data_IF_341441969290
#
_entry.id   IF_341441969290
#
_cell.length_a   1.000
_cell.length_b   1.000
_cell.length_c   1.000
_cell.angle_alpha   90.00
_cell.angle_beta   90.00
_cell.angle_gamma   90.00
#
_symmetry.space_group_name_H-M   'P 1'
#
loop_
_entity.id
_entity.type
_entity.pdbx_description
1 polymer ?
#
# COMPACT_ATOMS: atom_id res chain seq x y z
N UNK A 1 69.79 22.14 -22.35
CA UNK A 1 70.16 23.01 -21.37
C UNK A 1 69.08 23.83 -20.89
N UNK A 2 68.73 23.56 -19.59
CA UNK A 2 67.34 24.59 -18.68
C UNK A 2 67.46 23.81 -17.24
N UNK A 3 67.49 24.73 -16.46
CA UNK A 3 67.83 23.96 -14.95
C UNK A 3 66.19 24.20 -14.52
N UNK A 4 65.69 23.73 -13.97
CA UNK A 4 64.10 23.78 -12.97
C UNK A 4 64.85 23.72 -11.21
N UNK A 5 64.39 24.90 -11.12
CA UNK A 5 64.41 25.40 -9.46
C UNK A 5 63.36 24.55 -8.93
N UNK A 6 63.55 23.85 -7.89
CA UNK A 6 62.77 23.06 -6.65
C UNK A 6 62.42 24.04 -5.85
N UNK A 7 60.74 24.07 -5.45
CA UNK A 7 60.66 25.37 -4.40
C UNK A 7 60.02 24.23 -3.15
N UNK A 8 60.24 23.97 -2.04
CA UNK A 8 59.84 23.20 -1.13
C UNK A 8 59.30 24.69 -0.16
N UNK A 9 58.14 24.36 0.07
CA UNK A 9 57.04 24.91 0.78
C UNK A 9 57.04 24.13 2.16
N UNK A 10 57.51 24.67 3.03
CA UNK A 10 57.34 23.72 4.34
C UNK A 10 56.02 24.43 5.43
N UNK A 11 54.73 23.55 5.16
CA UNK A 11 53.63 24.00 5.79
C UNK A 11 53.60 23.54 7.53
N UNK A 12 53.76 24.14 8.04
CA UNK A 12 53.69 23.98 9.72
C UNK A 12 52.42 23.52 10.22
N UNK A 13 53.04 22.36 10.95
CA UNK A 13 51.73 21.71 11.57
C UNK A 13 50.92 22.18 13.17
N UNK A 14 50.18 22.71 13.04
CA UNK A 14 49.52 24.03 14.45
C UNK A 14 48.83 22.17 15.33
N UNK A 15 49.23 21.78 16.24
CA UNK A 15 48.63 20.66 16.93
C UNK A 15 47.59 21.32 18.06
N UNK A 16 45.80 21.28 17.61
CA UNK A 16 45.24 21.85 18.59
C UNK A 16 45.03 21.20 19.35
N UNK A 17 45.18 20.42 21.20
CA UNK A 17 44.90 19.53 22.07
C UNK A 17 43.29 20.08 22.62
N UNK A 18 42.50 19.05 21.81
CA UNK A 18 41.24 19.80 22.54
C UNK A 18 40.74 18.56 23.75
N UNK A 19 41.02 18.83 24.81
CA UNK A 19 40.40 18.11 25.87
C UNK A 19 38.87 17.42 25.43
N UNK A 20 38.51 16.06 25.65
CA UNK A 20 37.22 15.84 25.66
C UNK A 20 36.44 15.82 27.32
N UNK A 21 35.04 16.03 27.44
CA UNK A 21 35.09 15.43 28.82
C UNK A 21 34.53 14.28 28.91
N UNK A 22 34.60 13.55 29.50
CA UNK A 22 33.61 12.34 30.25
C UNK A 22 32.33 12.49 30.37
N UNK A 23 31.65 12.53 29.46
CA UNK A 23 29.93 12.14 30.22
C UNK A 23 29.67 10.41 30.51
N UNK A 24 29.12 10.64 31.63
CA UNK A 24 29.11 9.42 32.79
C UNK A 24 27.57 9.18 31.93
N UNK A 25 28.07 8.10 31.67
CA UNK A 25 26.47 7.44 30.90
C UNK A 25 25.25 6.86 32.13
N UNK A 26 24.43 7.83 31.22
CA UNK A 26 23.11 6.87 31.96
C UNK A 26 22.91 6.46 31.01
N UNK A 27 22.08 4.84 31.36
CA UNK A 27 21.67 3.96 31.18
C UNK A 27 20.19 4.29 30.64
N UNK A 28 20.12 4.30 29.88
CA UNK A 28 18.27 5.06 28.92
C UNK A 28 17.50 3.58 28.92
N UNK A 29 16.76 3.33 29.74
CA UNK A 29 15.19 2.91 29.88
C UNK A 29 14.99 3.20 28.28
N UNK A 30 14.72 1.64 27.86
CA UNK A 30 14.26 1.60 26.26
C UNK A 30 12.82 2.80 25.99
N UNK A 31 12.91 3.77 25.67
CA UNK A 31 12.41 4.60 24.89
C UNK A 31 11.39 4.13 23.87
N UNK A 32 10.31 3.88 23.87
CA UNK A 32 8.82 3.57 22.90
C UNK A 32 9.60 4.79 21.77
N UNK A 33 9.68 3.94 20.54
CA UNK A 33 10.20 4.91 19.61
C UNK A 33 8.20 5.78 19.12
N UNK A 34 7.55 6.49 19.63
CA UNK A 34 6.47 6.95 19.43
C UNK A 34 6.11 7.06 17.90
N UNK A 35 5.39 6.14 16.87
CA UNK A 35 5.47 6.86 16.06
C UNK A 35 4.66 7.99 15.90
N UNK A 36 5.33 9.06 14.70
CA UNK A 36 5.03 10.42 14.63
C UNK A 36 4.60 10.62 13.25
N UNK A 37 3.54 11.61 12.99
CA UNK A 37 3.17 12.27 12.23
C UNK A 37 2.98 13.59 12.17
N UNK A 38 3.68 13.97 10.70
CA UNK A 38 4.11 15.65 10.63
C UNK A 38 5.34 16.29 11.74
N UNK A 39 5.90 14.65 12.81
CA UNK A 39 7.11 15.35 13.47
C UNK A 39 6.26 15.44 15.12
N UNK A 40 5.11 15.00 15.00
CA UNK A 40 4.37 14.85 16.46
C UNK A 40 3.73 13.51 16.65
N UNK A 41 3.85 12.81 18.03
CA UNK A 41 3.89 11.43 17.92
C UNK A 41 2.05 11.30 18.12
N UNK A 42 2.01 10.37 18.04
CA UNK A 42 0.69 9.49 17.63
C UNK A 42 0.37 9.07 18.62
N UNK A 43 -0.91 9.78 19.67
CA UNK A 43 -1.76 9.02 20.50
C UNK A 43 -1.12 7.14 20.49
N UNK A 44 -0.72 6.95 22.14
CA UNK A 44 -0.99 5.22 22.17
C UNK A 44 -1.83 4.55 21.51
N UNK A 45 -1.75 3.55 21.16
CA UNK A 45 -2.73 2.52 19.92
C UNK A 45 -3.56 2.97 18.84
N UNK A 46 -2.89 4.54 18.12
CA UNK A 46 -3.47 4.67 16.67
C UNK A 46 -2.13 4.64 15.98
N UNK A 47 -3.23 4.11 15.67
CA UNK A 47 -2.31 3.78 13.88
C UNK A 47 -1.72 4.33 12.29
N UNK A 48 -3.54 5.55 12.83
CA UNK A 48 -3.26 6.00 11.57
C UNK A 48 -4.09 7.62 11.99
N UNK A 49 -3.92 8.59 11.36
CA UNK A 49 -5.47 9.74 11.07
C UNK A 49 -6.03 9.57 9.36
N UNK A 50 -7.00 9.28 9.83
CA UNK A 50 -7.69 9.12 8.09
C UNK A 50 -7.45 10.73 8.03
N UNK A 51 -8.02 10.93 6.31
CA UNK A 51 -7.54 11.91 5.53
C UNK A 51 -8.89 12.99 5.90
N UNK A 52 -10.28 12.63 7.14
CA UNK A 52 -11.13 13.09 7.84
C UNK A 52 -10.73 14.03 8.99
N UNK A 53 -9.47 13.43 9.66
CA UNK A 53 -9.06 13.57 11.17
C UNK A 53 -9.21 13.04 11.78
N UNK A 54 -10.24 11.76 12.08
CA UNK A 54 -10.24 10.60 12.41
C UNK A 54 -9.09 9.77 13.37
N UNK A 55 -9.19 9.56 14.09
CA UNK A 55 -7.91 8.38 15.08
C UNK A 55 -8.58 6.71 14.32
N UNK A 56 -7.22 6.57 13.98
CA UNK A 56 -7.64 4.41 13.38
C UNK A 56 -7.04 4.07 14.02
N UNK A 57 -7.56 3.19 14.82
CA UNK A 57 -6.88 2.07 15.76
C UNK A 57 -7.08 0.58 15.22
N UNK A 58 -5.91 -0.32 15.31
CA UNK A 58 -5.93 -1.72 15.21
C UNK A 58 -7.89 -2.21 15.30
N UNK A 59 -8.43 -2.76 14.63
CA UNK A 59 -9.50 -3.60 14.35
C UNK A 59 -9.30 -4.80 15.72
N UNK A 60 -10.24 -4.82 16.22
CA UNK A 60 -10.45 -6.18 17.15
C UNK A 60 -10.53 -7.42 15.99
N UNK A 61 -9.61 -8.36 16.26
CA UNK A 61 -9.67 -9.51 15.34
C UNK A 61 -10.80 -10.32 16.18
N UNK A 62 -11.37 -11.42 15.46
CA UNK A 62 -11.64 -12.26 16.42
C UNK A 62 -11.15 -13.55 17.17
N UNK A 63 -11.58 -13.86 18.50
CA UNK A 63 -10.74 -15.03 18.84
C UNK A 63 -9.95 -16.06 18.04
N UNK A 64 -10.35 -16.96 17.27
CA UNK A 64 -10.10 -17.24 15.84
C UNK A 64 -9.33 -16.93 15.10
N UNK A 65 -9.21 -15.79 14.40
CA UNK A 65 -8.82 -15.10 13.37
C UNK A 65 -6.96 -14.76 14.56
N UNK A 66 -7.19 -14.25 15.12
CA UNK A 66 -6.04 -13.98 16.16
C UNK A 66 -5.43 -15.03 16.14
N UNK A 67 -5.84 -16.27 17.18
CA UNK A 67 -5.00 -17.64 17.29
C UNK A 67 -4.04 -17.82 16.04
N UNK A 68 -4.95 -17.54 15.21
CA UNK A 68 -3.84 -18.14 13.99
C UNK A 68 -2.98 -17.11 13.43
N UNK A 69 -3.10 -15.95 13.53
CA UNK A 69 -2.38 -14.73 13.19
C UNK A 69 -1.07 -14.70 14.35
N UNK A 70 -1.79 -14.77 15.84
CA UNK A 70 -0.71 -14.84 16.61
C UNK A 70 0.73 -15.99 16.40
N UNK A 71 -0.45 -17.03 16.15
CA UNK A 71 1.07 -18.32 15.87
C UNK A 71 1.72 -17.79 14.67
N UNK A 72 1.08 -17.69 13.43
CA UNK A 72 2.59 -17.30 12.48
C UNK A 72 3.12 -16.02 12.51
N UNK A 73 2.73 -15.07 14.04
CA UNK A 73 3.68 -13.82 14.20
C UNK A 73 4.98 -14.74 15.25
N UNK A 74 4.19 -15.91 16.36
CA UNK A 74 5.08 -16.32 16.90
C UNK A 74 6.51 -17.00 16.08
N UNK A 75 5.84 -18.19 14.94
CA UNK A 75 6.63 -18.43 14.05
C UNK A 75 7.96 -17.57 13.32
N UNK A 76 7.52 -16.60 12.81
CA UNK A 76 8.25 -15.61 12.17
C UNK A 76 9.38 -14.99 13.14
N UNK A 77 8.70 -14.61 14.69
CA UNK A 77 9.78 -14.12 15.28
C UNK A 77 10.94 -15.48 15.76
N UNK A 78 10.39 -16.40 15.96
CA UNK A 78 11.20 -17.51 15.89
C UNK A 78 12.56 -17.50 14.69
N UNK A 79 11.90 -17.68 13.53
CA UNK A 79 12.84 -17.47 12.79
C UNK A 79 13.72 -16.38 12.30
N UNK A 80 13.36 -14.98 12.43
CA UNK A 80 14.21 -13.67 12.55
C UNK A 80 14.86 -13.72 13.94
N UNK A 81 15.03 -14.67 14.88
CA UNK A 81 15.81 -14.54 16.23
C UNK A 81 16.95 -15.77 15.75
N UNK A 82 16.48 -16.73 14.98
CA UNK A 82 17.58 -16.95 14.35
C UNK A 82 18.09 -16.51 13.24
N UNK A 83 18.02 -15.57 12.83
CA UNK A 83 18.48 -15.09 11.60
C UNK A 83 18.35 -13.47 11.31
N UNK A 84 18.47 -12.84 12.43
CA UNK A 84 18.28 -11.54 12.60
C UNK A 84 18.45 -10.13 11.84
N UNK A 85 19.20 -11.02 10.42
CA UNK A 85 19.56 -9.51 9.55
C UNK A 85 19.14 -10.31 8.13
N UNK A 86 18.55 -11.02 8.23
CA UNK A 86 18.19 -12.14 7.30
C UNK A 86 16.65 -11.33 6.33
N UNK A 87 16.92 -10.83 5.34
CA UNK A 87 15.60 -10.25 4.36
C UNK A 87 14.57 -11.01 4.56
N UNK A 88 14.23 -12.40 4.30
CA UNK A 88 13.01 -12.74 3.90
C UNK A 88 12.63 -13.14 5.27
N UNK A 89 13.37 -13.24 6.55
CA UNK A 89 12.88 -13.40 7.91
C UNK A 89 12.40 -11.81 8.14
N UNK A 90 12.92 -10.81 8.52
CA UNK A 90 12.22 -9.52 7.98
C UNK A 90 11.46 -9.08 7.66
N UNK A 91 10.74 -9.28 6.33
CA UNK A 91 9.51 -9.40 5.42
C UNK A 91 8.50 -10.10 6.16
N UNK A 92 8.78 -11.65 6.58
CA UNK A 92 7.43 -12.21 7.06
C UNK A 92 7.92 -11.71 8.60
N UNK A 93 8.39 -11.44 9.32
CA UNK A 93 8.00 -10.49 10.36
C UNK A 93 7.28 -9.43 10.63
N UNK A 94 7.36 -8.52 9.32
CA UNK A 94 6.65 -7.17 8.98
C UNK A 94 5.59 -7.48 8.78
N UNK A 95 4.93 -8.77 7.54
CA UNK A 95 4.05 -9.26 7.20
C UNK A 95 3.01 -9.40 8.53
N UNK A 96 3.33 -10.44 9.25
CA UNK A 96 2.79 -11.25 10.54
C UNK A 96 2.18 -10.03 11.18
N UNK A 97 3.39 -9.18 11.81
CA UNK A 97 2.78 -7.68 12.48
C UNK A 97 1.87 -6.91 11.97
N UNK A 98 1.87 -6.69 10.75
CA UNK A 98 0.72 -5.87 9.96
C UNK A 98 -0.73 -6.89 10.30
N UNK A 99 -0.62 -7.91 10.02
CA UNK A 99 -1.63 -8.60 10.13
C UNK A 99 -2.77 -8.95 11.09
N UNK A 100 -2.05 -8.75 12.27
CA UNK A 100 -2.16 -8.31 14.00
C UNK A 100 -2.65 -7.01 13.93
N UNK A 101 -2.83 -5.83 13.07
CA UNK A 101 -3.25 -4.91 12.80
C UNK A 101 -2.13 -3.69 13.10
N UNK A 102 -0.77 -3.77 13.52
CA UNK A 102 0.38 -3.21 14.04
C UNK A 102 0.88 -2.75 12.72
N UNK A 103 0.48 -1.67 12.18
CA UNK A 103 0.86 -1.20 10.91
C UNK A 103 2.40 -0.27 10.96
N UNK A 104 2.26 0.04 12.15
CA UNK A 104 3.85 1.24 12.41
C UNK A 104 4.61 0.37 12.95
N UNK A 105 4.56 -0.57 13.47
CA UNK A 105 5.58 -1.10 13.78
C UNK A 105 6.28 -2.34 13.03
N UNK A 106 5.39 -2.69 12.16
CA UNK A 106 5.50 -3.40 10.75
C UNK A 106 6.62 -2.40 9.28
N UNK A 107 6.24 -1.50 9.88
CA UNK A 107 6.77 0.17 8.72
C UNK A 107 8.21 -0.04 9.49
N UNK A 108 8.43 -0.05 10.95
CA UNK A 108 9.71 0.00 11.61
C UNK A 108 10.62 -0.96 11.59
N UNK A 109 9.98 -2.31 11.45
CA UNK A 109 10.30 -3.54 10.56
C UNK A 109 11.19 -3.62 9.53
N UNK A 110 10.14 -2.89 8.40
CA UNK A 110 10.76 -3.10 7.21
C UNK A 110 11.54 -1.67 6.92
N UNK A 111 11.71 -0.46 7.97
CA UNK A 111 12.78 0.45 8.03
C UNK A 111 14.51 -0.27 8.52
N UNK A 112 14.21 -1.12 9.24
CA UNK A 112 15.19 -1.57 9.98
C UNK A 112 16.18 -2.27 8.82
N UNK A 113 15.33 -3.49 8.43
CA UNK A 113 15.61 -4.36 7.05
C UNK A 113 16.29 -3.79 5.99
N UNK A 114 15.44 -2.30 5.93
CA UNK A 114 15.96 -1.55 4.32
C UNK A 114 17.61 -1.20 4.44
N UNK A 115 17.76 -0.54 5.98
CA UNK A 115 18.88 -0.42 6.22
C UNK A 115 20.29 -1.22 5.98
N UNK A 116 19.62 -2.47 6.49
CA UNK A 116 20.19 -3.92 5.98
C UNK A 116 20.49 -3.91 4.79
N UNK A 117 19.20 -4.12 3.83
CA UNK A 117 19.39 -4.45 2.49
C UNK A 117 18.96 -3.39 1.28
N UNK A 118 19.66 -2.27 1.43
CA UNK A 118 18.74 -0.47 0.79
C UNK A 118 18.85 -1.03 -1.12
N UNK A 119 18.89 -2.45 -1.58
CA UNK A 119 18.82 -2.79 -2.78
C UNK A 119 17.75 -3.91 -3.21
N UNK A 120 16.96 -4.10 -1.72
CA UNK A 120 15.69 -5.07 -1.90
C UNK A 120 14.63 -4.66 -2.31
N UNK A 121 13.90 -4.45 -3.52
CA UNK A 121 12.73 -4.25 -4.10
C UNK A 121 11.69 -4.63 -3.54
N UNK A 122 11.89 -5.52 -2.81
CA UNK A 122 10.59 -6.41 -1.99
C UNK A 122 10.35 -5.55 -0.54
N UNK A 123 11.08 -5.48 0.11
CA UNK A 123 11.18 -4.42 1.19
C UNK A 123 10.57 -3.62 1.25
N UNK A 124 11.08 -2.09 -0.03
CA UNK A 124 10.21 -0.65 -0.38
C UNK A 124 8.74 -1.18 -0.91
N UNK A 125 8.30 -2.41 -1.50
CA UNK A 125 6.83 -2.71 -1.92
C UNK A 125 6.58 -2.99 -0.09
N UNK A 126 6.36 -3.72 0.20
CA UNK A 126 5.75 -4.40 1.96
C UNK A 126 5.96 -2.95 2.63
N UNK A 127 6.57 -2.08 2.71
CA UNK A 127 6.92 -0.81 3.18
C UNK A 127 5.98 0.21 2.65
N UNK A 128 6.39 0.52 1.33
CA UNK A 128 5.05 1.35 1.07
C UNK A 128 3.82 1.35 0.79
N UNK A 129 3.40 -0.57 0.98
CA UNK A 129 1.92 -0.89 1.63
C UNK A 129 1.15 -0.22 2.89
N UNK A 130 2.13 -0.70 3.28
CA UNK A 130 1.93 0.26 5.21
C UNK A 130 1.89 1.73 4.92
N UNK A 131 2.65 2.07 4.60
CA UNK A 131 2.72 3.91 4.74
C UNK A 131 0.74 4.16 3.93
N UNK A 132 0.51 3.55 2.71
CA UNK A 132 -0.97 3.61 2.40
C UNK A 132 -1.94 3.09 3.45
N UNK A 133 -1.73 2.12 3.96
CA UNK A 133 -2.65 1.66 5.60
C UNK A 133 -3.02 2.95 6.48
N UNK A 134 -1.94 3.78 6.50
CA UNK A 134 -1.50 4.22 7.81
C UNK A 134 -1.80 5.83 7.09
N UNK A 135 -2.13 6.34 5.97
CA UNK A 135 -2.52 7.93 5.40
C UNK A 135 -1.09 8.30 5.36
N UNK A 136 -0.11 7.21 4.89
CA UNK A 136 0.88 8.19 4.60
C UNK A 136 1.15 7.81 2.91
N UNK A 137 0.59 8.79 1.81
CA UNK A 137 0.78 8.26 0.49
C UNK A 137 1.81 8.69 -0.25
N UNK A 138 2.12 9.91 -0.06
CA UNK A 138 3.78 10.27 -0.11
C UNK A 138 4.69 9.77 0.23
N UNK A 139 5.03 9.11 0.78
CA UNK A 139 5.72 8.40 1.94
C UNK A 139 5.83 7.05 0.67
N UNK A 140 4.79 6.48 0.42
CA UNK A 140 4.13 5.23 -0.13
C UNK A 140 4.46 5.19 -1.62
N UNK A 141 4.22 6.34 -2.22
CA UNK A 141 4.74 7.00 -3.84
C UNK A 141 6.36 6.82 -3.96
N UNK A 142 7.11 7.13 -2.73
CA UNK A 142 8.15 7.46 -2.98
C UNK A 142 8.83 5.82 -2.48
N UNK A 143 8.70 4.99 -1.91
CA UNK A 143 8.78 3.54 -1.86
C UNK A 143 8.63 2.94 -3.01
N UNK A 144 7.49 3.12 -3.67
CA UNK A 144 6.88 2.15 -5.09
C UNK A 144 7.79 2.59 -6.33
N UNK A 145 7.90 3.68 -6.23
CA UNK A 145 8.66 4.43 -7.40
C UNK A 145 10.28 4.13 -6.81
N UNK A 146 10.85 3.55 -6.44
CA UNK A 146 12.13 3.06 -5.78
C UNK A 146 12.63 1.38 -6.29
N UNK A 147 11.66 0.62 -6.36
CA UNK A 147 11.40 -0.91 -6.56
C UNK A 147 11.31 -0.51 -8.12
N UNK A 148 10.78 0.14 -9.03
CA UNK A 148 10.51 0.03 -10.39
C UNK A 148 11.98 0.44 -10.73
N UNK A 149 12.89 1.04 -10.46
CA UNK A 149 14.40 1.33 -10.96
C UNK A 149 15.22 -0.18 -10.42
N UNK A 150 14.82 -0.77 -9.11
CA UNK A 150 15.69 -1.76 -8.96
C UNK A 150 15.39 -3.40 -9.60
N UNK A 151 13.88 -3.10 -10.09
CA UNK A 151 13.31 -4.38 -10.82
C UNK A 151 13.38 -4.11 -12.23
N UNK A 152 14.09 -2.56 -13.08
CA UNK A 152 14.14 -2.42 -14.65
C UNK A 152 15.11 -3.33 -15.16
N UNK A 153 14.41 -4.51 -16.34
CA UNK A 153 14.96 -5.43 -17.18
C UNK A 153 15.57 -6.82 -16.26
N UNK A 154 14.30 -6.57 -14.83
CA UNK A 154 14.94 -7.75 -14.33
C UNK A 154 13.39 -8.71 -14.37
N UNK A 155 14.01 -9.87 -14.85
CA UNK A 155 12.91 -11.09 -14.56
C UNK A 155 11.46 -10.76 -13.49
N UNK A 156 10.38 -10.59 -13.55
CA UNK A 156 9.09 -10.69 -12.68
C UNK A 156 9.47 -12.30 -11.55
N UNK A 157 9.24 -11.83 -10.64
CA UNK A 157 9.03 -12.53 -9.54
C UNK A 157 7.49 -12.70 -8.69
N UNK A 158 7.16 -14.32 -8.91
CA UNK A 158 6.15 -14.50 -8.00
C UNK A 158 6.04 -14.17 -6.54
N UNK A 159 4.72 -13.41 -5.93
CA UNK A 159 5.34 -12.57 -4.55
C UNK A 159 4.61 -13.81 -3.64
N UNK A 160 4.85 -14.41 -2.81
CA UNK A 160 4.29 -15.75 -2.13
C UNK A 160 2.97 -15.02 -1.10
N UNK A 161 1.93 -15.37 -1.31
CA UNK A 161 0.70 -14.82 -0.35
C UNK A 161 1.18 -15.42 0.95
N UNK A 162 0.71 -13.49 1.29
CA UNK A 162 0.51 -13.73 2.96
C UNK A 162 -0.34 -14.71 3.92
N UNK A 163 -1.65 -14.65 3.00
CA UNK A 163 -2.57 -15.46 3.41
C UNK A 163 -3.20 -16.48 1.97
N UNK A 164 -2.67 -17.39 2.20
CA UNK A 164 -2.93 -18.09 0.97
C UNK A 164 -4.10 -18.58 0.77
N UNK A 165 -5.26 -18.08 -0.95
CA UNK A 165 -6.43 -18.47 -1.19
C UNK A 165 -6.54 -19.97 -1.05
N UNK A 166 -8.36 -20.46 -1.13
CA UNK A 166 -8.41 -21.75 -1.12
C UNK A 166 -7.69 -22.73 -1.94
N UNK A 167 -7.38 -22.46 -3.48
CA UNK A 167 -6.25 -23.19 -4.30
C UNK A 167 -5.05 -23.14 -4.00
N UNK A 168 -4.62 -22.48 -3.00
CA UNK A 168 -3.25 -21.78 -2.91
C UNK A 168 -2.11 -21.90 -4.29
N UNK A 169 -2.91 -20.80 -5.32
CA UNK A 169 -2.24 -20.37 -6.77
C UNK A 169 -1.82 -19.11 -6.26
N UNK A 170 -0.76 -18.63 -6.21
CA UNK A 170 -0.51 -17.17 -6.33
C UNK A 170 -1.10 -16.55 -7.19
N UNK A 171 -1.44 -15.11 -7.39
CA UNK A 171 -2.39 -14.35 -8.30
C UNK A 171 -1.64 -13.16 -8.84
N UNK A 172 -0.56 -12.96 -7.90
CA UNK A 172 0.24 -11.60 -8.13
C UNK A 172 1.77 -12.18 -8.38
N UNK A 173 2.33 -10.71 -9.02
CA UNK A 173 3.91 -11.10 -8.95
C UNK A 173 4.42 -9.79 -8.20
N UNK A 174 5.96 -9.86 -7.98
CA UNK A 174 6.43 -8.61 -7.88
C UNK A 174 6.15 -7.11 -8.33
N UNK A 175 5.93 -7.07 -9.87
CA UNK A 175 6.09 -5.80 -10.43
C UNK A 175 4.68 -5.59 -10.43
N UNK A 176 3.67 -6.32 -10.76
CA UNK A 176 2.34 -6.03 -10.47
C UNK A 176 1.81 -5.23 -9.68
N UNK A 177 2.49 -5.86 -7.61
CA UNK A 177 2.46 -5.57 -6.80
C UNK A 177 2.83 -3.98 -6.72
N UNK A 178 3.85 -3.52 -7.08
CA UNK A 178 4.93 -2.55 -7.32
C UNK A 178 3.93 -1.32 -7.93
N UNK A 179 3.52 -1.59 -9.22
CA UNK A 179 2.50 -0.71 -10.06
C UNK A 179 1.13 -0.74 -9.44
N UNK A 180 0.51 -1.63 -8.88
CA UNK A 180 -0.85 -1.72 -8.71
C UNK A 180 -0.90 -0.86 -7.25
N UNK A 181 -0.14 -0.91 -6.11
CA UNK A 181 0.25 -0.21 -5.39
C UNK A 181 0.58 1.89 -5.47
N UNK A 182 1.23 1.61 -6.33
CA UNK A 182 1.76 3.22 -6.51
C UNK A 182 0.62 3.43 -7.09
N UNK A 183 -0.29 3.14 -8.41
CA UNK A 183 -1.31 3.68 -8.74
C UNK A 183 -2.61 4.14 -7.72
N UNK A 184 -2.87 3.12 -6.93
CA UNK A 184 -3.40 3.76 -6.15
C UNK A 184 -2.66 4.92 -5.04
N UNK A 185 -1.52 4.67 -4.65
CA UNK A 185 -1.15 6.00 -3.68
C UNK A 185 -1.45 7.27 -4.35
N UNK A 186 -1.34 7.20 -6.16
CA UNK A 186 -1.42 8.51 -6.57
C UNK A 186 -2.93 8.79 -6.82
N UNK A 187 -4.15 7.69 -6.91
CA UNK A 187 -5.56 7.79 -6.87
C UNK A 187 -6.50 8.25 -5.51
N UNK A 188 -5.59 7.60 -4.62
CA UNK A 188 -6.34 8.62 -3.71
C UNK A 188 -5.89 9.59 -3.08
N UNK A 189 -4.55 10.09 -3.74
CA UNK A 189 -4.57 12.04 -3.90
C UNK A 189 -5.44 12.71 -4.82
N UNK A 190 -5.94 11.65 -5.71
CA UNK A 190 -6.38 12.50 -6.53
C UNK A 190 -5.31 13.12 -7.51
N UNK A 191 -4.61 12.40 -8.03
CA UNK A 191 -3.29 12.50 -8.84
C UNK A 191 -3.95 11.78 -10.07
N UNK A 192 -4.57 12.30 -10.78
CA UNK A 192 -5.45 11.01 -11.59
C UNK A 192 -4.57 10.71 -12.99
N UNK A 193 -3.54 11.55 -13.27
CA UNK A 193 -2.99 11.77 -14.47
C UNK A 193 -1.50 11.14 -14.17
N UNK A 194 -1.06 10.70 -13.06
CA UNK A 194 -0.03 9.86 -12.48
C UNK A 194 -0.65 8.67 -12.41
N UNK A 195 -1.81 8.48 -11.98
CA UNK A 195 -2.44 7.15 -11.54
C UNK A 195 -2.59 6.56 -12.96
N UNK A 196 -3.31 6.84 -14.37
CA UNK A 196 -3.61 6.16 -15.00
C UNK A 196 -2.47 5.89 -15.47
N UNK A 197 -1.44 6.89 -15.34
CA UNK A 197 0.34 6.53 -15.86
C UNK A 197 0.75 5.16 -14.78
N UNK A 198 0.55 4.78 -14.03
CA UNK A 198 0.63 3.58 -13.20
C UNK A 198 0.11 2.67 -13.25
N UNK A 199 -1.49 2.61 -13.37
CA UNK A 199 -1.94 1.46 -14.09
C UNK A 199 -2.32 1.27 -15.23
N UNK A 200 -1.90 1.80 -15.90
CA UNK A 200 -0.98 1.27 -17.40
C UNK A 200 0.33 0.65 -17.37
N UNK A 201 1.06 0.99 -16.49
CA UNK A 201 2.45 -0.25 -16.47
C UNK A 201 1.81 -1.51 -15.37
N UNK A 202 1.01 -1.27 -14.80
CA UNK A 202 0.46 -2.01 -14.12
C UNK A 202 -0.24 -3.33 -15.14
N UNK A 203 -0.95 -2.92 -16.16
CA UNK A 203 -1.44 -3.45 -16.76
C UNK A 203 -0.57 -4.50 -17.40
N UNK A 204 0.42 -3.69 -18.37
CA UNK A 204 1.55 -4.04 -19.03
C UNK A 204 2.06 -5.05 -18.39
N UNK A 205 2.10 -5.60 -17.24
CA UNK A 205 2.57 -6.53 -16.26
C UNK A 205 1.95 -7.56 -15.58
N UNK A 206 0.90 -7.35 -15.59
CA UNK A 206 -0.26 -8.42 -15.48
C UNK A 206 -0.64 -9.74 -16.41
N UNK A 207 -0.10 -11.03 -15.39
CA UNK A 207 -0.08 -12.02 -16.77
C UNK A 207 -1.48 -12.72 -16.37
N UNK A 208 -2.22 -12.74 -14.81
CA UNK A 208 -2.46 -13.56 -14.34
C UNK A 208 -3.87 -12.38 -14.16
N UNK A 209 -5.38 -13.33 -15.13
CA UNK A 209 -6.38 -12.93 -14.79
C UNK A 209 -7.29 -12.04 -13.94
N UNK A 210 -6.97 -12.31 -12.54
CA UNK A 210 -6.86 -11.49 -11.44
C UNK A 210 -6.16 -10.38 -11.25
N UNK A 211 -5.08 -10.59 -11.68
CA UNK A 211 -4.24 -8.72 -12.20
C UNK A 211 -4.81 -8.42 -12.84
N UNK A 212 -5.02 -8.71 -13.98
CA UNK A 212 -5.58 -7.93 -15.41
C UNK A 212 -6.86 -7.54 -14.88
N UNK A 213 -8.16 -7.78 -14.12
CA UNK A 213 -8.89 -7.12 -13.49
C UNK A 213 -8.72 -6.40 -12.29
N UNK A 214 -7.82 -6.82 -11.66
CA UNK A 214 -7.65 -5.60 -10.88
C UNK A 214 -6.89 -4.06 -11.42
N UNK A 215 -5.80 -4.45 -12.38
CA UNK A 215 -5.36 -2.80 -12.81
C UNK A 215 -6.47 -2.48 -13.73
N UNK A 216 -7.30 -2.71 -14.18
CA UNK A 216 -8.22 -2.78 -15.17
C UNK A 216 -9.47 -1.93 -14.80
N UNK A 217 -9.78 -1.89 -13.42
CA UNK A 217 -11.19 -1.53 -12.29
C UNK A 217 -10.64 -0.30 -12.57
N UNK A 218 -9.38 -0.20 -11.80
CA UNK A 218 -8.53 1.23 -10.94
C UNK A 218 -8.37 2.04 -12.54
N UNK A 219 -7.85 1.82 -13.63
CA UNK A 219 -8.08 2.44 -14.80
C UNK A 219 -9.20 3.03 -15.23
N UNK A 220 -10.03 2.36 -15.79
CA UNK A 220 -10.94 2.24 -15.96
C UNK A 220 -11.91 3.50 -15.35
N UNK A 221 -11.82 3.49 -14.19
CA UNK A 221 -12.59 4.45 -13.38
C UNK A 221 -11.76 6.30 -13.35
N UNK A 222 -10.53 5.66 -13.52
CA UNK A 222 -9.53 6.95 -13.96
C UNK A 222 -9.96 7.55 -15.02
N UNK A 223 -9.71 7.02 -15.89
CA UNK A 223 -9.49 7.47 -17.31
C UNK A 223 -11.04 7.98 -17.40
N UNK A 224 -12.63 7.42 -17.26
CA UNK A 224 -13.75 8.15 -17.22
C UNK A 224 -13.96 9.42 -16.32
N UNK A 225 -13.11 9.47 -15.26
CA UNK A 225 -12.99 10.61 -14.67
C UNK A 225 -11.53 12.06 -15.20
N UNK A 226 -10.85 11.18 -16.18
CA UNK A 226 -9.89 12.25 -16.95
C UNK A 226 -10.62 12.90 -18.25
N UNK A 227 -11.96 12.06 -18.75
CA UNK A 227 -12.16 11.87 -20.01
C UNK A 227 -12.04 11.61 -20.84
N UNK A 228 -10.94 10.31 -20.84
CA UNK A 228 -10.19 9.62 -21.73
C UNK A 228 -11.14 7.90 -22.25
N UNK A 229 -12.46 8.73 -22.49
CA UNK A 229 -13.40 8.24 -22.88
C UNK A 229 -12.92 6.42 -24.11
N UNK A 230 -12.40 7.31 -25.04
CA UNK A 230 -11.83 6.09 -26.06
C UNK A 230 -11.36 4.96 -25.43
N UNK A 231 -10.06 5.12 -24.86
CA UNK A 231 -9.57 4.23 -23.84
C UNK A 231 -10.06 3.25 -22.81
N UNK A 232 -11.10 4.19 -21.86
CA UNK A 232 -11.83 3.67 -21.30
C UNK A 232 -12.78 2.50 -21.55
N UNK A 233 -12.94 2.80 -23.22
CA UNK A 233 -14.17 1.89 -23.72
C UNK A 233 -13.20 1.01 -24.37
N UNK A 234 -11.93 0.56 -24.76
CA UNK A 234 -10.98 -0.32 -24.79
C UNK A 234 -10.51 -1.48 -23.36
N UNK A 235 -10.35 -0.42 -22.55
CA UNK A 235 -10.46 -1.19 -21.07
C UNK A 235 -11.11 -2.14 -20.94
N UNK A 236 -12.50 -1.74 -21.04
CA UNK A 236 -13.80 -2.85 -20.73
C UNK A 236 -13.88 -3.79 -21.81
N UNK A 237 -13.50 -3.44 -22.76
CA UNK A 237 -13.59 -4.55 -23.99
C UNK A 237 -12.70 -5.68 -23.65
N UNK A 238 -12.12 -5.82 -23.33
CA UNK A 238 -10.85 -6.86 -22.84
C UNK A 238 -11.71 -7.70 -21.55
N UNK A 239 -12.67 -7.42 -21.18
CA UNK A 239 -13.08 -7.55 -20.00
C UNK A 239 -14.62 -8.93 -20.24
N UNK A 240 -14.14 -10.08 -19.84
CA UNK A 240 -15.35 -10.78 -20.22
C UNK A 240 -15.95 -12.01 -18.88
N UNK A 241 -17.24 -12.48 -18.54
CA UNK A 241 -17.14 -12.85 -17.69
C UNK A 241 -17.00 -14.47 -17.66
N UNK A 242 -16.66 -15.07 -18.37
CA UNK A 242 -15.83 -16.55 -18.55
C UNK A 242 -14.87 -16.38 -18.17
N UNK A 243 -13.98 -15.43 -17.33
CA UNK A 243 -12.44 -14.69 -17.27
C UNK A 243 -12.56 -15.41 -16.13
N UNK A 244 -11.51 -16.51 -15.79
CA UNK A 244 -11.25 -17.78 -14.54
C UNK A 244 -10.58 -16.79 -13.40
N UNK A 245 -11.59 -16.54 -12.18
CA UNK A 245 -11.14 -15.54 -11.49
C UNK A 245 -11.15 -16.13 -9.91
N UNK A 246 -9.70 -16.39 -9.13
CA UNK A 246 -9.90 -16.51 -8.34
C UNK A 246 -10.14 -15.95 -7.16
N UNK A 247 -9.74 -14.90 -6.79
CA UNK A 247 -9.51 -13.78 -5.89
C UNK A 247 -10.47 -12.04 -6.28
N UNK A 248 -10.25 -11.64 -7.30
CA UNK A 248 -10.77 -10.69 -7.56
C UNK A 248 -12.14 -10.48 -8.19
N UNK A 249 -12.75 -11.31 -7.60
CA UNK A 249 -14.30 -11.37 -8.38
C UNK A 249 -15.12 -9.99 -8.22
N UNK A 250 -14.68 -9.73 -6.91
CA UNK A 250 -15.27 -7.82 -6.93
C UNK A 250 -14.88 -6.73 -7.92
N UNK A 251 -13.51 -7.07 -8.54
CA UNK A 251 -13.77 -6.22 -9.30
C UNK A 251 -13.83 -6.21 -10.79
N UNK A 252 -13.90 -8.00 -11.59
CA UNK A 252 -14.82 -8.25 -12.10
C UNK A 252 -16.17 -8.01 -12.45
N UNK A 253 -17.10 -8.55 -10.95
CA UNK A 253 -18.70 -7.51 -10.87
C UNK A 253 -18.74 -6.41 -11.20
N UNK A 254 -17.41 -5.55 -10.87
CA UNK A 254 -18.08 -3.68 -11.12
C UNK A 254 -17.73 -3.63 -12.53
N UNK A 255 -16.30 -3.87 -12.95
CA UNK A 255 -16.05 -3.82 -14.81
C UNK A 255 -17.58 -4.01 -15.46
N UNK A 256 -17.69 -5.71 -15.03
CA UNK A 256 -19.18 -6.06 -15.70
C UNK A 256 -20.50 -5.07 -15.58
N UNK A 257 -20.57 -4.14 -14.30
CA UNK A 257 -21.58 -3.42 -14.00
C UNK A 257 -21.12 -1.80 -14.87
N UNK A 258 -20.26 -1.19 -14.76
CA UNK A 258 -19.60 -0.51 -15.75
C UNK A 258 -19.85 -0.54 -17.38
N UNK A 259 -19.59 -2.07 -17.65
CA UNK A 259 -19.85 -2.25 -19.15
C UNK A 259 -21.31 -2.59 -19.13
N UNK A 260 -22.36 -2.39 -18.18
CA UNK A 260 -24.14 -2.60 -18.02
C UNK A 260 -24.28 -4.22 -18.16
N UNK A 261 -23.52 -4.91 -18.23
CA UNK A 261 -23.32 -6.62 -18.31
C UNK A 261 -24.05 -6.99 -17.17
N UNK A 262 -23.99 -6.15 -16.05
CA UNK A 262 -24.72 -6.19 -14.71
C UNK A 262 -25.48 -5.27 -14.15
N UNK A 263 -25.77 -5.68 -13.19
CA UNK A 263 -27.17 -4.24 -12.27
C UNK A 263 -26.53 -4.44 -10.91
N UNK A 264 -26.60 -3.22 -10.30
CA UNK A 264 -26.34 -2.89 -9.35
C UNK A 264 -26.45 -4.16 -8.01
N UNK A 265 -27.67 -4.43 -7.91
CA UNK A 265 -28.30 -5.54 -7.61
C UNK A 265 -27.44 -7.18 -7.66
N UNK A 266 -26.99 -7.22 -8.88
CA UNK A 266 -26.38 -8.54 -8.81
C UNK A 266 -24.90 -8.29 -8.36
N UNK A 267 -24.11 -6.99 -8.02
CA UNK A 267 -23.34 -6.90 -7.83
C UNK A 267 -23.53 -6.41 -6.34
N UNK A 268 -24.05 -6.22 -5.72
CA UNK A 268 -24.75 -6.16 -4.07
C UNK A 268 -24.92 -6.79 -3.66
N UNK A 269 -25.39 -7.78 -4.52
CA UNK A 269 -26.18 -9.21 -3.62
C UNK A 269 -27.21 -8.68 -2.85
N UNK A 270 -28.18 -9.67 -2.42
CA UNK A 270 -29.32 -9.20 -1.38
C UNK A 270 -28.57 -8.62 -0.03
N UNK A 271 -29.63 -7.57 0.33
CA UNK A 271 -28.72 -6.32 1.30
C UNK A 271 -28.61 -6.88 2.44
N UNK A 272 -26.85 -6.65 2.98
CA UNK A 272 -27.25 -6.22 4.05
C UNK A 272 -26.28 -6.52 5.11
N UNK A 273 -25.75 -8.06 4.70
CA UNK A 273 -24.57 -8.75 6.58
C UNK A 273 -23.42 -8.97 5.88
N UNK A 274 -22.58 -8.61 4.93
CA UNK A 274 -21.19 -8.88 4.70
C UNK A 274 -20.51 -7.21 4.77
N UNK A 275 -19.52 -7.32 5.85
CA UNK A 275 -18.60 -6.47 6.27
C UNK A 275 -17.32 -7.16 5.96
N UNK A 276 -17.15 -7.39 4.64
CA UNK A 276 -15.79 -8.17 4.12
C UNK A 276 -15.15 -6.71 3.69
N UNK A 277 -13.72 -7.41 3.06
CA UNK A 277 -12.55 -6.73 2.28
C UNK A 277 -13.39 -6.21 0.74
N UNK A 278 -14.22 -7.51 0.09
CA UNK A 278 -15.06 -7.46 -1.11
C UNK A 278 -16.46 -6.51 -1.31
N UNK A 279 -16.81 -6.47 -0.04
CA UNK A 279 -17.74 -5.58 0.16
C UNK A 279 -17.54 -4.58 0.50
N UNK A 280 -16.19 -3.53 0.94
CA UNK A 280 -16.00 -2.43 0.74
C UNK A 280 -15.38 -2.09 -0.55
N UNK A 281 -14.46 -2.89 -1.02
CA UNK A 281 -13.97 -2.92 -2.52
C UNK A 281 -15.57 -2.97 -3.29
N UNK A 282 -16.63 -3.19 -3.00
CA UNK A 282 -17.69 -3.37 -4.11
C UNK A 282 -18.47 -2.50 -3.54
N UNK A 283 -18.68 -2.04 -2.60
CA UNK A 283 -19.25 -0.54 -2.42
C UNK A 283 -18.51 0.73 -3.17
N UNK A 284 -17.30 0.72 -2.35
CA UNK A 284 -16.43 1.80 -3.47
C UNK A 284 -16.83 2.17 -5.07
N UNK A 285 -17.02 1.08 -5.57
CA UNK A 285 -17.23 0.98 -7.00
C UNK A 285 -18.61 1.11 -7.03
N UNK A 286 -19.61 0.96 -6.66
CA UNK A 286 -20.64 1.67 -6.61
C UNK A 286 -21.00 2.79 -6.45
N UNK A 287 -20.20 3.54 -5.21
CA UNK A 287 -20.50 5.14 -5.22
C UNK A 287 -19.65 5.69 -6.47
N UNK A 288 -18.48 4.82 -7.01
CA UNK A 288 -17.99 5.29 -8.29
C UNK A 288 -19.08 5.09 -9.23
N UNK A 289 -19.79 4.22 -9.55
CA UNK A 289 -20.38 3.94 -10.57
C UNK A 289 -21.74 5.15 -10.56
N UNK A 290 -22.19 5.28 -9.36
CA UNK A 290 -23.14 6.43 -8.98
C UNK A 290 -22.73 7.94 -10.01
N UNK A 291 -21.66 7.75 -9.13
CA UNK A 291 -20.90 9.21 -9.63
C UNK A 291 -20.53 9.53 -11.07
N UNK A 292 -20.08 8.19 -11.57
CA UNK A 292 -20.12 8.67 -13.13
C UNK A 292 -21.23 8.62 -13.96
N UNK A 293 -22.30 8.21 -13.11
CA UNK A 293 -23.77 8.52 -14.17
C UNK A 293 -24.00 9.65 -13.40
N UNK A 294 -23.52 10.78 -12.74
CA UNK A 294 -24.06 11.63 -12.65
C UNK A 294 -25.16 11.82 -10.86
N UNK A 295 -24.99 10.79 -10.53
CA UNK A 295 -25.68 10.70 -8.82
C UNK A 295 -24.48 11.03 -8.03
N UNK A 296 -23.97 12.06 -8.10
CA UNK A 296 -23.31 12.40 -6.78
C UNK A 296 -23.64 12.43 -5.04
N UNK A 297 -24.89 12.98 -5.17
CA UNK A 297 -25.13 12.51 -3.78
C UNK A 297 -25.85 10.82 -3.59
N UNK A 298 -25.91 10.31 -4.44
CA UNK A 298 -25.71 8.47 -4.17
C UNK A 298 -24.71 8.18 -3.49
N UNK A 299 -23.46 9.16 -4.69
CA UNK A 299 -22.43 8.20 -4.59
C UNK A 299 -21.47 8.62 -3.22
N UNK A 300 -21.56 9.80 -2.50
CA UNK A 300 -21.02 10.70 -1.42
C UNK A 300 -22.36 9.30 0.10
N UNK A 301 -23.78 9.39 -0.09
CA UNK A 301 -23.80 8.50 0.77
C UNK A 301 -23.03 6.97 0.63
N UNK A 302 -23.00 6.48 -0.48
CA UNK A 302 -22.25 5.21 -0.30
C UNK A 302 -20.83 5.17 0.41
N UNK A 303 -20.48 6.77 -0.19
CA UNK A 303 -18.93 5.77 0.88
C UNK A 303 -18.75 6.57 2.24
N UNK A 304 -19.68 7.41 2.60
CA UNK A 304 -20.17 7.96 3.98
C UNK A 304 -20.54 6.47 4.44
N UNK A 305 -21.13 5.64 4.40
CA UNK A 305 -21.48 4.26 4.90
C UNK A 305 -20.67 3.19 4.99
N UNK A 306 -19.67 3.20 3.76
CA UNK A 306 -18.20 2.57 3.99
C UNK A 306 -17.39 2.90 5.19
N UNK A 307 -17.53 4.15 5.47
CA UNK A 307 -16.62 4.90 6.72
C UNK A 307 -17.61 4.47 8.14
N UNK A 308 -18.69 4.13 8.14
CA UNK A 308 -19.13 3.56 8.92
C UNK A 308 -18.53 1.86 10.21
N UNK A 309 -18.41 1.42 9.04
CA UNK A 309 -17.23 0.02 8.70
C UNK A 309 -16.33 0.21 9.32
N UNK A 310 -15.90 0.87 10.40
CA UNK A 310 -14.40 1.58 11.19
C UNK A 310 -13.48 -0.05 11.08
N UNK A 311 -14.12 -1.31 11.12
CA UNK A 311 -13.18 -2.36 11.27
C UNK A 311 -12.47 -2.80 10.10
N UNK A 312 -12.82 -2.03 9.15
CA UNK A 312 -12.24 -2.36 7.78
C UNK A 312 -11.72 -1.18 7.00
N UNK A 313 -11.03 -0.13 8.15
CA UNK A 313 -10.42 1.31 7.65
C UNK A 313 -8.99 0.93 6.63
N UNK A 314 -8.65 -0.30 7.05
CA UNK A 314 -7.38 -1.04 6.23
C UNK A 314 -7.57 -1.36 4.66
N UNK A 315 -8.51 -1.10 4.61
CA UNK A 315 -9.32 -1.95 2.72
C UNK A 315 -9.07 -0.42 2.35
N UNK A 316 -8.49 -0.60 1.11
CA UNK A 316 -8.49 -0.06 -0.23
C UNK A 316 -9.42 1.06 -0.75
N UNK A 317 -10.43 0.12 -0.45
CA UNK A 317 -12.07 0.91 -0.70
C UNK A 317 -12.89 1.61 0.06
N UNK A 318 -11.91 1.59 1.14
CA UNK A 318 -12.32 1.99 2.67
C UNK A 318 -11.25 3.68 2.74
N UNK A 319 -10.15 3.28 2.25
CA UNK A 319 -8.93 4.85 1.97
C UNK A 319 -9.45 5.75 0.93
N UNK A 320 -10.13 4.72 -0.57
CA UNK A 320 -10.40 5.27 -1.62
C UNK A 320 -11.75 6.17 -1.45
N UNK A 321 -12.60 6.17 -0.44
CA UNK A 321 -13.80 6.71 -0.32
C UNK A 321 -13.35 7.70 0.98
N UNK A 322 -12.73 7.35 2.10
CA UNK A 322 -12.06 9.22 2.46
C UNK A 322 -11.17 10.04 1.66
N UNK A 323 -10.56 9.76 0.85
CA UNK A 323 -9.82 10.45 0.22
C UNK A 323 -11.34 11.12 -1.04
N UNK A 324 -12.40 10.28 -1.12
CA UNK A 324 -13.35 11.11 -1.72
C UNK A 324 -14.11 12.33 -0.99
N UNK A 325 -14.53 11.93 0.19
CA UNK A 325 -15.35 12.77 0.90
C UNK A 325 -14.44 13.76 1.33
N UNK A 326 -12.87 13.17 1.54
CA UNK A 326 -11.80 14.59 2.08
C UNK A 326 -11.98 15.80 1.02
N UNK A 327 -11.94 15.39 -0.30
CA UNK A 327 -11.86 16.09 -1.38
C UNK A 327 -12.88 16.87 -1.47
N UNK A 328 -14.28 16.24 -1.29
CA UNK A 328 -15.28 16.89 -1.58
C UNK A 328 -15.76 18.02 -0.20
N UNK A 329 -15.03 17.91 0.71
CA UNK A 329 -15.47 19.01 1.69
C UNK A 329 -14.29 19.99 1.63
N UNK A 330 -13.62 20.13 0.46
CA UNK A 330 -12.26 21.15 0.02
C UNK A 330 -13.08 21.78 -1.02
N UNK A 331 -13.74 21.71 -1.81
CA UNK A 331 -14.69 22.11 -2.90
C UNK A 331 -15.55 22.87 -2.54
#
# INVERSE_FOLDING_TARGET
MARTRRRSSSFLYLTVALGAPLVAGCAGEGGANGSMMDGVPLPPGVEAISFLGDTLRSAELPPEVLEVYQARYDEAAAELAENPEDADALIWMGRRTAYLGQYREAIDTYTHALSLHPGDARLYRQRGHRYLTVREPDNAIADFRRPLVLTEGEPDEVEPDGLPNAMNIPTSTLQFNIWYHLALGHYVQGELEEAAEAQRGCLDVAVHPDSVVACSYWLYMTLVRLGEEEEADEVLAEIDEGMEIIESTAYLNLLLLFKGERSIEDVVGPAGTDVSLQSTTTAYGVGVWHLLNGRTESAHETWERILEGRSQWAAFGYIAAEGELARSAIG
#
